data_IF_374071296962
#
_entry.id   IF_374071296962
#
_cell.length_a   1.000
_cell.length_b   1.000
_cell.length_c   1.000
_cell.angle_alpha   90.00
_cell.angle_beta   90.00
_cell.angle_gamma   90.00
#
_symmetry.space_group_name_H-M   'P 1'
#
loop_
_entity.id
_entity.type
_entity.pdbx_description
1 polymer ?
#
# COMPACT_ATOMS: atom_id res chain seq x y z
N UNK A 1 2.90 -10.46 7.71
CA UNK A 1 2.60 -12.17 8.19
C UNK A 1 3.11 -12.89 7.47
N UNK A 2 3.18 -12.71 5.80
CA UNK A 2 3.28 -14.16 4.78
C UNK A 2 4.71 -13.85 4.79
N UNK A 3 6.00 -13.15 4.94
CA UNK A 3 7.13 -13.03 4.78
C UNK A 3 7.81 -13.94 6.07
N UNK A 4 9.29 -14.60 5.46
CA UNK A 4 9.57 -15.69 5.74
C UNK A 4 10.61 -14.94 7.63
N UNK A 5 11.01 -13.37 7.43
CA UNK A 5 11.17 -12.92 8.72
C UNK A 5 10.11 -11.73 8.79
N UNK A 6 9.44 -11.27 10.10
CA UNK A 6 8.93 -9.94 10.15
C UNK A 6 9.86 -9.09 11.42
N UNK A 7 10.40 -7.83 10.86
CA UNK A 7 10.83 -7.31 11.81
C UNK A 7 10.38 -5.84 11.40
N UNK A 8 10.13 -5.09 12.81
CA UNK A 8 9.48 -3.95 13.24
C UNK A 8 10.25 -2.85 13.95
N UNK A 9 10.10 -1.39 13.54
CA UNK A 9 11.00 -0.39 14.32
C UNK A 9 10.22 0.06 14.92
N UNK A 10 11.34 0.64 16.24
CA UNK A 10 10.96 0.89 17.58
C UNK A 10 9.39 2.09 17.26
N UNK A 11 8.51 2.02 17.63
CA UNK A 11 7.23 3.16 18.02
C UNK A 11 6.25 2.75 16.68
N UNK A 12 6.36 1.95 15.65
CA UNK A 12 5.40 1.47 15.00
C UNK A 12 4.50 0.50 15.19
N UNK A 13 3.28 0.31 14.80
CA UNK A 13 2.18 -0.87 14.74
C UNK A 13 2.01 -1.71 13.63
N UNK A 14 1.45 -2.62 13.60
CA UNK A 14 1.03 -3.92 13.13
C UNK A 14 -0.76 -3.83 13.33
N UNK A 15 -1.34 -3.96 12.30
CA UNK A 15 -3.15 -3.97 12.24
C UNK A 15 -3.28 -2.60 11.93
N UNK A 16 -4.35 -2.48 11.56
CA UNK A 16 -6.00 -3.07 11.66
C UNK A 16 -5.59 -3.99 10.52
N UNK A 17 -6.81 -5.18 10.25
CA UNK A 17 -6.16 -5.70 8.88
C UNK A 17 -8.21 -5.87 8.61
N UNK A 18 -8.78 -4.81 9.12
CA UNK A 18 -10.64 -5.48 8.80
C UNK A 18 -10.70 -4.73 7.44
N UNK A 19 -11.51 -6.06 6.66
CA UNK A 19 -11.91 -5.50 5.75
C UNK A 19 -12.85 -4.55 5.49
N UNK A 20 -12.46 -3.23 4.54
CA UNK A 20 -13.49 -2.15 4.64
C UNK A 20 -14.38 -2.17 3.22
N UNK A 21 -15.44 -1.54 2.97
CA UNK A 21 -16.37 -1.05 1.82
C UNK A 21 -14.89 0.28 1.21
N UNK A 22 -14.98 -0.31 0.01
CA UNK A 22 -14.12 1.18 -0.93
C UNK A 22 -15.62 1.47 -1.91
N UNK A 23 -15.90 2.89 -1.59
CA UNK A 23 -17.00 3.70 -2.66
C UNK A 23 -18.55 4.10 -1.66
N UNK A 24 -18.83 4.69 -2.25
CA UNK A 24 -20.28 5.00 -1.83
C UNK A 24 -21.55 4.02 -1.84
N UNK A 25 -21.17 3.44 -0.53
CA UNK A 25 -22.38 2.41 -0.13
C UNK A 25 -22.19 1.48 0.90
N UNK A 26 -23.15 1.54 1.58
CA UNK A 26 -23.10 0.38 2.73
C UNK A 26 -22.61 -0.92 2.26
N UNK A 27 -21.92 -1.61 2.63
CA UNK A 27 -21.69 -3.11 2.75
C UNK A 27 -23.01 -3.91 2.92
N UNK A 28 -23.44 -4.61 2.60
CA UNK A 28 -24.49 -5.48 3.39
C UNK A 28 -23.68 -6.68 4.10
N UNK A 29 -24.51 -6.12 5.75
CA UNK A 29 -24.15 -7.52 6.66
C UNK A 29 -23.43 -8.91 6.29
N UNK A 30 -24.48 -9.47 5.73
CA UNK A 30 -24.26 -11.05 5.43
C UNK A 30 -22.66 -11.15 4.33
N UNK A 31 -22.80 -9.92 3.48
CA UNK A 31 -21.15 -9.75 2.58
C UNK A 31 -20.46 -9.82 3.59
N UNK A 32 -20.18 -8.65 4.16
CA UNK A 32 -19.07 -8.40 5.65
C UNK A 32 -18.95 -9.49 6.25
N UNK A 33 -19.70 -10.03 6.81
CA UNK A 33 -19.66 -11.26 7.39
C UNK A 33 -18.85 -12.48 6.68
N UNK A 34 -19.10 -12.86 5.16
CA UNK A 34 -18.39 -13.27 4.72
C UNK A 34 -16.99 -12.95 4.26
N UNK A 35 -17.55 -11.62 4.05
CA UNK A 35 -15.19 -11.03 3.44
C UNK A 35 -14.35 -10.97 5.25
N UNK A 36 -15.16 -10.66 5.77
CA UNK A 36 -14.41 -11.41 7.70
C UNK A 36 -13.90 -12.65 7.90
N UNK A 37 -15.32 -13.49 7.68
CA UNK A 37 -15.00 -14.88 7.80
C UNK A 37 -13.83 -14.99 6.78
N UNK A 38 -13.56 -15.38 5.65
CA UNK A 38 -13.31 -15.51 4.38
C UNK A 38 -11.44 -14.99 4.60
N UNK A 39 -11.28 -13.28 4.90
CA UNK A 39 -10.18 -13.02 5.44
C UNK A 39 -9.80 -13.48 6.67
N UNK A 40 -10.33 -13.80 7.70
CA UNK A 40 -9.82 -14.36 8.76
C UNK A 40 -9.16 -15.77 8.60
N UNK A 41 -10.43 -16.56 8.00
CA UNK A 41 -9.32 -17.70 7.26
C UNK A 41 -8.34 -18.01 6.75
N UNK A 42 -7.80 -16.55 6.13
CA UNK A 42 -6.69 -16.70 5.20
C UNK A 42 -5.43 -16.71 6.01
N UNK A 43 -6.08 -15.12 6.91
CA UNK A 43 -4.66 -14.57 7.77
C UNK A 43 -4.33 -15.87 8.92
N UNK A 44 -5.47 -16.81 8.94
CA UNK A 44 -4.63 -18.22 10.05
C UNK A 44 -4.13 -18.96 8.99
N UNK A 45 -4.35 -18.73 7.92
CA UNK A 45 -3.87 -19.90 7.52
C UNK A 45 -2.07 -19.54 7.12
N UNK A 46 -1.72 -18.30 6.79
CA UNK A 46 -0.72 -17.64 6.76
C UNK A 46 0.27 -17.96 8.28
N UNK A 47 -0.39 -17.61 9.32
CA UNK A 47 0.41 -16.91 10.26
C UNK A 47 0.74 -19.07 11.21
N UNK A 48 -0.47 -19.80 10.79
CA UNK A 48 0.15 -21.21 10.95
C UNK A 48 1.41 -21.71 10.00
N UNK A 49 1.45 -21.47 9.01
CA UNK A 49 2.59 -21.59 7.95
C UNK A 49 3.42 -21.04 8.21
N UNK A 50 3.76 -19.97 8.98
CA UNK A 50 5.15 -18.75 9.44
C UNK A 50 4.93 -19.06 10.87
N UNK A 51 4.18 -19.98 11.94
CA UNK A 51 4.40 -20.50 13.32
C UNK A 51 4.06 -19.13 13.93
N UNK A 52 3.44 -17.68 13.74
CA UNK A 52 3.05 -16.86 14.34
C UNK A 52 1.75 -17.28 14.97
N UNK A 53 1.59 -16.11 15.74
CA UNK A 53 0.30 -16.00 16.63
C UNK A 53 -0.91 -15.96 16.11
N UNK A 54 -1.91 -16.64 15.70
CA UNK A 54 -3.23 -17.56 14.52
C UNK A 54 -4.36 -16.52 15.29
N UNK A 55 -3.90 -16.80 17.07
CA UNK A 55 -5.58 -15.90 17.46
C UNK A 55 -5.65 -14.27 17.60
N UNK A 56 -4.03 -13.76 17.20
CA UNK A 56 -4.09 -12.52 17.36
C UNK A 56 -4.62 -12.12 15.82
N UNK A 57 -3.64 -12.99 14.75
CA UNK A 57 -3.71 -12.57 13.26
C UNK A 57 -5.48 -12.67 13.35
N UNK A 58 -6.27 -13.74 14.01
CA UNK A 58 -7.93 -13.84 13.57
C UNK A 58 -8.69 -12.38 13.96
N UNK A 59 -8.36 -11.39 15.35
CA UNK A 59 -8.47 -10.67 16.07
C UNK A 59 -8.34 -9.18 15.84
N UNK A 60 -7.42 -9.27 14.80
CA UNK A 60 -6.46 -8.16 13.52
C UNK A 60 -7.95 -7.91 12.76
N UNK A 61 -8.29 -9.02 12.26
CA UNK A 61 -9.24 -9.03 11.11
C UNK A 61 -10.36 -8.47 11.86
N UNK A 62 -10.87 -9.33 12.73
CA UNK A 62 -12.69 -9.10 13.37
C UNK A 62 -12.95 -7.99 13.82
N UNK A 63 -11.79 -7.69 15.08
CA UNK A 63 -11.93 -6.63 16.41
C UNK A 63 -10.90 -5.68 16.05
N UNK A 64 -10.42 -5.52 14.67
CA UNK A 64 -9.35 -4.67 13.93
C UNK A 64 -8.49 -3.74 15.23
N UNK A 65 -7.77 -4.60 16.06
CA UNK A 65 -6.84 -4.64 17.09
C UNK A 65 -5.38 -4.29 16.11
N UNK A 66 -4.80 -3.00 16.44
CA UNK A 66 -3.42 -2.95 16.50
C UNK A 66 -2.58 -2.93 17.31
N UNK A 67 -1.89 -3.53 17.30
CA UNK A 67 -0.58 -3.47 18.64
C UNK A 67 0.62 -2.89 18.30
N UNK A 68 1.71 -2.22 19.49
CA UNK A 68 2.86 -2.08 19.34
C UNK A 68 3.84 -2.89 18.95
N UNK A 69 5.00 -2.14 18.60
CA UNK A 69 6.33 -3.27 18.13
C UNK A 69 6.72 -3.89 19.31
N UNK A 70 6.54 -4.09 21.09
CA UNK A 70 6.85 -4.63 21.90
C UNK A 70 6.13 -5.72 21.91
N UNK A 71 4.53 -5.20 21.89
CA UNK A 71 3.43 -6.09 21.81
C UNK A 71 3.52 -7.42 20.69
N UNK A 72 3.97 -7.02 19.65
CA UNK A 72 4.21 -7.62 18.76
C UNK A 72 5.26 -8.53 18.81
N UNK A 73 6.14 -8.27 19.58
CA UNK A 73 7.35 -9.40 19.66
C UNK A 73 6.90 -10.06 21.13
N UNK A 74 6.20 -9.65 21.74
CA UNK A 74 6.15 -10.45 23.01
C UNK A 74 5.09 -11.71 22.58
N UNK A 75 3.81 -11.29 21.78
CA UNK A 75 2.97 -12.29 21.37
C UNK A 75 3.29 -13.05 20.24
N UNK A 76 4.62 -12.85 19.62
CA UNK A 76 4.97 -13.90 18.59
C UNK A 76 4.67 -13.55 17.18
N UNK A 77 4.30 -12.39 17.15
CA UNK A 77 3.44 -11.81 15.52
C UNK A 77 4.38 -11.06 14.79
N UNK A 78 5.70 -10.81 15.52
CA UNK A 78 6.96 -10.46 14.73
C UNK A 78 8.19 -11.75 15.32
N UNK A 79 8.98 -11.38 14.74
CA UNK A 79 10.44 -11.86 14.70
C UNK A 79 11.49 -10.90 16.03
N UNK A 80 11.41 -10.24 15.37
CA UNK A 80 12.48 -8.84 16.08
C UNK A 80 11.99 -7.61 15.83
N UNK A 81 12.50 -7.07 16.57
CA UNK A 81 12.43 -4.98 16.45
C UNK A 81 13.70 -4.83 16.29
N UNK A 82 14.43 -3.77 15.51
CA UNK A 82 15.68 -3.61 14.90
C UNK A 82 15.22 -1.77 14.34
N UNK A 83 16.28 -1.22 15.11
CA UNK A 83 16.24 0.45 15.31
C UNK A 83 16.55 0.97 13.73
N UNK A 84 17.44 0.46 13.01
CA UNK A 84 17.71 0.58 11.74
C UNK A 84 18.22 -0.25 10.91
N UNK A 85 18.83 -0.35 9.80
CA UNK A 85 19.24 -1.01 8.83
C UNK A 85 20.27 -2.43 9.22
N UNK A 86 21.41 -1.08 9.94
CA UNK A 86 22.62 -2.16 10.54
C UNK A 86 22.36 -3.12 11.64
N UNK A 87 21.43 -2.94 12.84
CA UNK A 87 20.80 -3.35 13.64
C UNK A 87 19.98 -4.31 13.32
N UNK A 88 19.40 -4.42 12.18
CA UNK A 88 18.54 -5.65 11.52
C UNK A 88 19.22 -6.40 10.73
N UNK A 89 20.43 -6.25 9.96
CA UNK A 89 21.46 -7.02 9.34
C UNK A 89 22.05 -7.87 10.42
N UNK A 90 22.08 -6.97 11.64
CA UNK A 90 23.08 -7.70 12.91
C UNK A 90 22.44 -8.48 13.46
N UNK A 91 21.25 -8.52 13.72
CA UNK A 91 20.59 -9.30 14.56
C UNK A 91 19.80 -10.59 13.54
N UNK A 92 19.98 -10.69 12.66
CA UNK A 92 19.68 -11.35 11.05
C UNK A 92 20.42 -12.55 10.58
N UNK A 93 21.84 -12.24 11.69
CA UNK A 93 23.28 -12.66 10.85
C UNK A 93 22.87 -14.01 11.35
N UNK A 94 24.12 -15.18 10.44
CA UNK A 94 23.62 -16.57 11.01
C UNK A 94 22.03 -17.15 11.24
N UNK A 95 20.69 -16.72 11.15
CA UNK A 95 19.99 -16.94 11.75
C UNK A 95 19.45 -17.83 10.40
N UNK A 96 18.73 -18.92 10.65
CA UNK A 96 18.11 -20.16 9.74
C UNK A 96 17.13 -19.73 9.04
N UNK A 97 16.60 -19.32 8.05
CA UNK A 97 14.78 -19.21 7.64
C UNK A 97 14.60 -21.06 6.36
N UNK A 98 13.57 -21.65 7.16
CA UNK A 98 13.02 -22.22 6.52
C UNK A 98 12.49 -21.85 4.93
N UNK A 99 12.92 -21.91 3.62
CA UNK A 99 12.35 -21.94 2.45
C UNK A 99 11.36 -23.37 2.21
N UNK A 100 10.29 -23.38 1.62
CA UNK A 100 9.62 -24.88 1.47
C UNK A 100 10.49 -25.90 1.56
N UNK A 101 11.61 -26.32 0.71
CA UNK A 101 12.60 -27.19 0.42
C UNK A 101 14.10 -27.25 1.03
N UNK A 102 14.45 -26.05 1.37
CA UNK A 102 15.62 -25.45 1.58
C UNK A 102 15.90 -24.70 2.96
N UNK A 103 16.68 -25.13 3.89
CA UNK A 103 17.11 -24.09 5.06
C UNK A 103 18.40 -23.85 4.43
N UNK A 104 18.10 -22.30 4.66
CA UNK A 104 19.66 -21.54 3.88
C UNK A 104 19.88 -20.34 5.24
N UNK A 105 21.18 -20.18 5.82
CA UNK A 105 21.37 -19.77 6.82
C UNK A 105 21.72 -18.11 6.16
N UNK A 106 21.25 -17.46 6.47
CA UNK A 106 21.53 -15.86 6.54
C UNK A 106 23.06 -15.61 6.92
N UNK A 107 23.88 -14.94 5.85
CA UNK A 107 24.70 -14.23 5.80
C UNK A 107 25.00 -12.97 5.87
N UNK A 108 24.22 -11.77 6.32
CA UNK A 108 24.51 -10.32 6.12
C UNK A 108 25.42 -9.79 7.09
N UNK A 109 25.89 -9.79 7.46
CA UNK A 109 27.29 -9.21 8.08
C UNK A 109 28.45 -9.16 6.65
N UNK A 110 28.82 -7.99 6.63
CA UNK A 110 29.06 -7.57 5.45
C UNK A 110 28.91 -7.74 4.01
N UNK A 111 27.28 -7.76 3.63
CA UNK A 111 26.70 -7.85 2.89
C UNK A 111 26.19 -6.40 2.45
N UNK A 112 26.49 -6.04 0.83
CA UNK A 112 26.24 -5.13 0.05
C UNK A 112 25.36 -4.51 -0.23
N UNK A 113 24.31 -3.50 0.47
CA UNK A 113 23.51 -2.84 0.70
C UNK A 113 22.87 -2.56 -0.47
N UNK A 114 22.15 -3.22 -1.78
CA UNK A 114 21.99 -2.27 -2.98
C UNK A 114 20.01 -1.72 -3.09
N UNK A 115 20.11 -0.68 -2.57
CA UNK A 115 19.34 -0.07 -2.71
C UNK A 115 18.30 0.13 -4.09
N UNK A 116 16.85 -0.40 -3.64
CA UNK A 116 16.40 -0.82 -5.30
C UNK A 116 15.45 0.83 -4.85
N UNK A 117 15.62 1.66 -6.34
CA UNK A 117 15.01 3.03 -6.13
C UNK A 117 14.16 2.82 -6.81
N UNK A 118 12.79 3.46 -7.22
CA UNK A 118 11.55 3.60 -8.11
C UNK A 118 12.41 3.91 -8.99
N UNK A 119 12.02 2.91 -10.23
CA UNK A 119 12.09 3.35 -11.20
C UNK A 119 11.25 4.63 -12.63
N UNK A 120 11.88 5.40 -13.44
CA UNK A 120 10.93 6.03 -13.94
C UNK A 120 9.73 6.36 -13.90
N UNK A 121 8.99 4.94 -14.87
CA UNK A 121 7.89 4.81 -14.97
C UNK A 121 7.10 4.47 -13.29
N UNK A 122 7.87 3.56 -12.75
CA UNK A 122 7.09 3.63 -11.08
C UNK A 122 6.77 5.08 -10.61
N UNK A 123 7.58 6.53 -10.43
CA UNK A 123 8.10 7.65 -9.70
C UNK A 123 6.55 8.28 -11.04
N UNK A 124 6.53 8.00 -12.27
CA UNK A 124 5.61 8.45 -13.06
C UNK A 124 3.91 8.17 -12.62
N UNK A 125 4.34 6.87 -12.46
CA UNK A 125 2.76 5.85 -11.98
C UNK A 125 2.38 6.46 -10.45
N UNK A 126 2.97 6.69 -9.45
CA UNK A 126 3.24 7.28 -8.33
C UNK A 126 2.59 8.82 -8.17
N UNK A 127 3.08 9.18 -9.04
CA UNK A 127 2.81 10.95 -9.32
C UNK A 127 1.38 10.83 -9.53
N UNK A 128 1.12 10.21 -10.80
CA UNK A 128 -0.40 10.01 -11.57
C UNK A 128 -1.03 9.44 -10.50
N UNK A 129 -0.84 9.10 -9.22
CA UNK A 129 -1.93 8.44 -8.37
C UNK A 129 -2.64 9.35 -6.91
N UNK A 130 -1.54 10.27 -7.07
CA UNK A 130 -1.26 11.67 -6.54
C UNK A 130 -2.80 12.26 -6.74
N UNK A 131 -4.12 12.66 -6.37
CA UNK A 131 -5.21 13.56 -6.31
C UNK A 131 -4.93 14.93 -6.74
N UNK A 132 -4.15 15.48 -6.59
CA UNK A 132 -3.51 16.88 -6.58
C UNK A 132 -2.78 17.40 -8.07
N UNK A 133 -2.04 16.13 -8.15
CA UNK A 133 -1.37 16.32 -9.23
C UNK A 133 -2.16 16.20 -10.65
N UNK A 134 -3.75 15.11 -10.44
CA UNK A 134 -4.83 15.00 -11.40
C UNK A 134 -5.30 16.27 -11.50
N UNK A 135 -5.35 16.87 -10.75
CA UNK A 135 -6.57 17.90 -10.79
C UNK A 135 -5.08 19.24 -11.37
N UNK A 136 -3.94 19.44 -10.77
CA UNK A 136 -2.98 20.42 -11.66
C UNK A 136 -2.98 19.71 -13.00
N UNK A 137 -2.93 18.68 -13.70
CA UNK A 137 -3.06 18.49 -15.39
C UNK A 137 -4.53 18.50 -15.49
N UNK A 138 -5.44 18.42 -15.13
CA UNK A 138 -6.87 18.84 -15.53
C UNK A 138 -6.67 20.00 -15.65
N UNK A 139 -6.25 21.21 -15.00
CA UNK A 139 -6.26 22.79 -14.77
C UNK A 139 -5.40 22.94 -16.36
N UNK A 140 -4.05 21.89 -16.13
CA UNK A 140 -3.20 22.75 -17.10
C UNK A 140 -3.63 21.95 -18.64
N UNK A 141 -4.57 20.99 -18.41
CA UNK A 141 -5.27 20.39 -19.62
C UNK A 141 -6.55 21.69 -20.36
N UNK A 142 -7.18 21.76 -19.17
CA UNK A 142 -8.29 22.89 -19.82
C UNK A 142 -7.84 24.50 -20.36
N UNK A 143 -6.96 24.76 -19.49
CA UNK A 143 -6.13 26.11 -20.13
C UNK A 143 -5.50 25.94 -21.35
N UNK A 144 -4.43 24.50 -21.54
CA UNK A 144 -3.82 24.50 -22.68
C UNK A 144 -5.22 24.48 -23.82
N UNK A 145 -6.38 23.61 -23.98
CA UNK A 145 -7.11 23.96 -24.98
C UNK A 145 -7.68 25.37 -25.27
N UNK A 146 -7.61 25.81 -23.89
CA UNK A 146 -8.88 27.09 -23.87
C UNK A 146 -7.72 28.21 -24.97
N UNK A 147 -6.28 28.49 -24.67
CA UNK A 147 -5.39 28.80 -25.12
C UNK A 147 -5.48 28.52 -26.90
N UNK A 148 -5.30 27.33 -27.35
CA UNK A 148 -5.42 27.02 -28.88
C UNK A 148 -6.56 27.77 -29.15
N UNK A 149 -7.68 27.59 -28.25
CA UNK A 149 -8.65 28.48 -29.12
C UNK A 149 -8.79 29.67 -29.63
N UNK A 150 -8.19 30.52 -28.26
CA UNK A 150 -8.13 31.90 -28.57
C UNK A 150 -7.29 32.80 -29.16
N UNK A 151 -5.76 31.40 -29.16
CA UNK A 151 -4.79 31.87 -30.60
C UNK A 151 -4.64 30.56 -31.54
N UNK A 152 -5.28 30.17 -32.61
CA UNK A 152 -5.22 29.38 -33.49
C UNK A 152 -4.10 29.26 -34.09
N UNK A 153 -3.36 28.09 -34.24
CA UNK A 153 -2.25 28.01 -34.87
C UNK A 153 -1.07 27.75 -34.31
N UNK A 154 -0.66 27.53 -33.07
CA UNK A 154 0.21 27.86 -32.50
C UNK A 154 0.49 25.89 -32.23
N UNK A 155 -0.74 24.97 -32.11
CA UNK A 155 -0.78 23.99 -32.06
C UNK A 155 -0.17 23.48 -30.97
N UNK A 156 0.63 24.02 -29.98
CA UNK A 156 1.78 23.39 -29.16
C UNK A 156 0.49 23.13 -28.05
N UNK A 157 -0.02 24.23 -27.38
CA UNK A 157 -1.14 24.65 -26.39
C UNK A 157 -1.96 23.44 -26.36
N UNK A 158 -2.85 23.51 -27.40
CA UNK A 158 -3.66 22.13 -27.37
C UNK A 158 -3.23 20.43 -27.65
N UNK A 159 -1.88 20.47 -28.20
CA UNK A 159 -1.09 18.55 -28.03
C UNK A 159 -0.92 18.98 -26.41
N UNK A 160 -0.29 19.82 -26.00
CA UNK A 160 0.05 19.61 -24.47
C UNK A 160 -1.16 19.49 -23.31
N UNK A 161 -2.46 20.38 -23.44
CA UNK A 161 -3.67 20.16 -23.11
C UNK A 161 -4.22 19.51 -22.87
N UNK A 162 -4.52 18.48 -24.21
CA UNK A 162 -5.21 17.29 -24.76
C UNK A 162 -4.35 16.08 -23.74
N UNK A 163 -2.86 15.93 -24.02
CA UNK A 163 -2.65 14.80 -22.99
C UNK A 163 -2.45 14.79 -21.44
N UNK A 164 -2.32 16.36 -21.07
CA UNK A 164 -2.51 16.90 -19.98
C UNK A 164 -3.94 15.88 -19.40
N UNK A 165 -4.81 16.52 -20.23
CA UNK A 165 -5.96 15.89 -19.78
C UNK A 165 -6.33 14.25 -19.69
N UNK A 166 -5.72 13.39 -20.38
CA UNK A 166 -5.81 12.02 -21.17
C UNK A 166 -5.41 11.85 -19.39
N UNK A 167 -3.86 12.27 -19.37
CA UNK A 167 -3.43 11.67 -17.46
C UNK A 167 -4.16 12.10 -16.67
N UNK A 168 -5.00 13.17 -16.75
CA UNK A 168 -5.88 13.62 -15.22
C UNK A 168 -6.92 13.03 -15.51
N UNK A 169 -7.86 12.10 -16.23
CA UNK A 169 -9.05 11.89 -16.18
C UNK A 169 -8.59 10.05 -15.92
N UNK A 170 -7.09 9.54 -16.56
CA UNK A 170 -6.92 8.35 -16.05
C UNK A 170 -6.28 8.14 -14.87
N UNK A 171 -5.98 9.25 -14.03
CA UNK A 171 -5.73 9.85 -12.54
C UNK A 171 -7.51 9.29 -11.96
N UNK A 172 -7.91 10.41 -12.48
CA UNK A 172 -9.33 10.17 -11.62
C UNK A 172 -10.12 9.23 -11.52
N UNK A 173 -9.69 8.43 -12.51
CA UNK A 173 -10.25 6.86 -12.77
C UNK A 173 -9.94 6.27 -11.71
N UNK A 174 -8.98 6.17 -10.67
CA UNK A 174 -8.54 6.12 -9.26
C UNK A 174 -9.31 6.32 -8.43
N UNK A 175 -9.90 7.33 -8.78
CA UNK A 175 -10.57 8.05 -7.44
C UNK A 175 -11.80 7.81 -6.90
N UNK A 176 -12.67 7.51 -5.61
CA UNK A 176 -13.78 7.04 -5.42
C UNK A 176 -14.38 8.34 -6.44
N UNK A 177 -15.18 8.69 -6.81
CA UNK A 177 -16.26 9.59 -7.52
C UNK A 177 -17.26 9.52 -6.88
N UNK A 178 -17.30 10.73 -6.17
CA UNK A 178 -18.70 11.41 -5.29
C UNK A 178 -19.54 12.43 -5.72
N UNK A 179 -20.45 11.37 -5.72
CA UNK A 179 -21.56 12.00 -6.92
C UNK A 179 -22.26 12.97 -6.45
N UNK A 180 -22.25 13.37 -4.99
CA UNK A 180 -22.69 14.58 -4.16
C UNK A 180 -22.06 15.42 -4.17
N UNK A 181 -20.22 15.60 -4.21
CA UNK A 181 -19.71 16.73 -4.37
C UNK A 181 -19.81 17.23 -6.03
N UNK A 182 -20.52 16.50 -6.98
CA UNK A 182 -20.59 16.79 -8.43
C UNK A 182 -21.92 17.77 -8.53
N UNK A 183 -22.81 17.24 -7.56
CA UNK A 183 -23.94 18.11 -7.44
C UNK A 183 -24.01 19.02 -6.97
N UNK A 184 -22.99 19.49 -5.46
CA UNK A 184 -23.23 20.55 -5.51
C UNK A 184 -22.48 21.56 -6.01
N UNK A 185 -21.09 21.29 -6.93
CA UNK A 185 -20.56 22.26 -8.09
C UNK A 185 -21.81 22.88 -9.29
N UNK A 186 -22.42 22.14 -9.55
CA UNK A 186 -23.89 22.50 -10.26
C UNK A 186 -25.19 23.35 -9.54
#
# INVERSE_FOLDING_TARGET
>A
MASHIAAMAPGTNIGAAHPVAMGVGSMNKTMEEKIVNDASAYIKSIAQKRKRNVEWAEKAVRESVSITDEEALKLGVIDLIAEDMQDLLGKLDERRINFDHTVAVLKTVGAHLHLLEMTFREKVLQTLADPNIAYILLMIGIWGIILEFFHPGIFLPGIAGSISLILAFFSLQILPFNLAGLLLII
#
